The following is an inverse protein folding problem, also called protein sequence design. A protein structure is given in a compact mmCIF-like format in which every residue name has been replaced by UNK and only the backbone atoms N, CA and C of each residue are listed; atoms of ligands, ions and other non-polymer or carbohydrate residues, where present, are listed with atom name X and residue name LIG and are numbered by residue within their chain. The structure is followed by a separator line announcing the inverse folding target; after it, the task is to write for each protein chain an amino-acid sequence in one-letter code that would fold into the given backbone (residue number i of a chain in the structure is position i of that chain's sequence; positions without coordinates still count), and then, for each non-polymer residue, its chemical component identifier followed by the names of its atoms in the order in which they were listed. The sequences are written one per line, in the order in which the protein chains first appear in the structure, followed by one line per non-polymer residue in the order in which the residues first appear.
data_IF_105054219368
#
_entry.id   IF_105054219368
#
_cell.length_a   1.000
_cell.length_b   1.000
_cell.length_c   1.000
_cell.angle_alpha   90.00
_cell.angle_beta   90.00
_cell.angle_gamma   90.00
#
_symmetry.space_group_name_H-M   'P 1'
#
loop_
_entity.id
_entity.type
_entity.pdbx_description
1 polymer ?
#
# COMPACT_ATOMS: atom_id res chain seq x y z
N UNK A 1 7.90 -4.09 -13.37
CA UNK A 1 7.24 -5.31 -12.69
C UNK A 1 7.42 -6.90 -13.31
N UNK A 2 8.51 -6.57 -14.23
CA UNK A 2 8.90 -7.90 -15.21
C UNK A 2 9.82 -8.54 -14.16
N UNK A 3 10.94 -7.83 -13.10
CA UNK A 3 11.36 -9.12 -12.35
C UNK A 3 10.74 -9.67 -11.25
N UNK A 4 9.68 -9.06 -10.84
CA UNK A 4 8.94 -9.54 -9.89
C UNK A 4 8.31 -10.58 -10.15
N UNK A 5 7.44 -10.15 -11.27
CA UNK A 5 6.83 -10.98 -11.87
C UNK A 5 7.57 -12.59 -12.61
N UNK A 6 7.89 -11.98 -13.23
CA UNK A 6 9.54 -13.29 -13.53
C UNK A 6 9.82 -14.38 -12.62
N UNK A 7 9.74 -13.77 -11.80
CA UNK A 7 10.49 -14.56 -10.13
C UNK A 7 8.87 -15.10 -9.39
N UNK A 8 8.24 -14.51 -9.60
CA UNK A 8 7.41 -15.45 -8.66
C UNK A 8 6.34 -16.48 -9.82
N UNK A 9 6.49 -16.47 -11.28
CA UNK A 9 6.25 -17.13 -12.31
C UNK A 9 7.52 -18.53 -11.93
N UNK A 10 8.33 -18.02 -12.13
CA UNK A 10 9.36 -19.23 -11.74
C UNK A 10 9.40 -19.98 -10.97
N UNK A 11 8.97 -19.58 -9.69
CA UNK A 11 8.76 -19.90 -8.31
C UNK A 11 7.55 -21.10 -8.07
N UNK A 12 6.25 -20.90 -9.15
CA UNK A 12 5.03 -21.58 -9.14
C UNK A 12 5.53 -22.84 -9.79
N UNK A 13 6.07 -22.58 -11.06
CA UNK A 13 6.26 -23.61 -12.22
C UNK A 13 7.12 -24.43 -11.21
N UNK A 14 8.31 -24.23 -10.61
CA UNK A 14 8.90 -25.34 -9.31
C UNK A 14 8.94 -25.99 -8.25
N UNK A 15 7.53 -24.77 -7.75
CA UNK A 15 6.34 -25.92 -7.45
C UNK A 15 5.57 -27.14 -7.70
N UNK A 16 5.02 -26.52 -8.94
CA UNK A 16 4.54 -27.79 -9.36
C UNK A 16 5.27 -28.58 -10.13
N UNK A 17 6.70 -28.78 -10.37
CA UNK A 17 7.30 -29.99 -10.56
C UNK A 17 8.06 -30.56 -9.71
N UNK A 18 7.93 -30.17 -8.89
CA UNK A 18 8.52 -30.97 -7.26
C UNK A 18 7.23 -31.50 -6.64
N UNK A 19 6.09 -31.06 -6.44
CA UNK A 19 5.04 -31.87 -5.83
C UNK A 19 4.10 -32.84 -6.96
N UNK A 20 3.51 -34.41 -6.38
CA UNK A 20 2.59 -34.92 -7.46
C UNK A 20 1.63 -34.17 -7.55
N UNK A 21 0.89 -34.86 -8.96
CA UNK A 21 -0.06 -33.80 -9.71
C UNK A 21 -1.27 -34.37 -8.54
N UNK A 22 -2.19 -33.26 -8.52
CA UNK A 22 -3.26 -33.20 -7.66
C UNK A 22 -4.14 -31.71 -7.13
N UNK A 23 -4.94 -32.05 -7.30
CA UNK A 23 -5.88 -30.56 -6.81
C UNK A 23 -5.60 -29.70 -5.66
N UNK A 24 -5.16 -30.43 -4.73
CA UNK A 24 -3.77 -29.50 -3.89
C UNK A 24 -3.20 -28.92 -4.28
N UNK A 25 -2.18 -29.20 -5.22
CA UNK A 25 -1.01 -28.51 -6.26
C UNK A 25 -1.41 -27.75 -6.59
N UNK A 26 -2.54 -27.27 -7.01
CA UNK A 26 -2.91 -26.29 -8.20
C UNK A 26 -3.70 -25.28 -6.86
N UNK A 27 -4.08 -25.44 -6.26
CA UNK A 27 -4.65 -25.03 -5.13
C UNK A 27 -3.79 -23.72 -4.58
N UNK A 28 -2.13 -24.95 -4.27
CA UNK A 28 -1.19 -23.85 -3.67
C UNK A 28 -0.07 -22.93 -4.23
N UNK A 29 -0.35 -23.45 -6.12
CA UNK A 29 0.40 -22.63 -6.52
C UNK A 29 0.02 -21.78 -7.93
N UNK A 30 -1.30 -22.22 -8.39
CA UNK A 30 -1.98 -21.49 -8.95
C UNK A 30 -2.77 -19.99 -7.94
N UNK A 31 -3.23 -20.44 -6.66
CA UNK A 31 -4.14 -20.00 -6.03
C UNK A 31 -3.29 -18.89 -5.11
N UNK A 32 -2.29 -19.45 -4.38
CA UNK A 32 -2.10 -19.03 -3.03
C UNK A 32 -0.31 -18.33 -3.54
N UNK A 33 0.33 -18.85 -4.45
CA UNK A 33 1.67 -18.44 -4.51
C UNK A 33 1.57 -17.24 -5.57
N UNK A 34 0.54 -17.71 -6.89
CA UNK A 34 0.36 -16.12 -7.51
C UNK A 34 -0.55 -15.37 -6.76
N UNK A 35 -1.44 -15.72 -5.90
CA UNK A 35 -1.71 -14.67 -5.25
C UNK A 35 -1.01 -13.96 -3.99
N UNK A 36 -0.35 -14.50 -3.41
CA UNK A 36 0.89 -13.32 -2.75
C UNK A 36 1.88 -13.23 -3.72
N UNK A 37 2.08 -13.40 -5.02
CA UNK A 37 2.82 -12.76 -5.82
C UNK A 37 2.42 -11.08 -5.77
N UNK A 38 0.95 -11.46 -6.64
CA UNK A 38 0.20 -10.12 -6.74
C UNK A 38 0.08 -9.29 -5.55
N UNK A 39 -0.03 -9.69 -4.22
CA UNK A 39 0.07 -8.89 -3.35
C UNK A 39 1.88 -7.89 -2.74
N UNK A 40 2.53 -8.99 -3.28
CA UNK A 40 3.89 -8.68 -3.32
C UNK A 40 4.39 -7.65 -3.97
N UNK A 41 4.08 -7.28 -5.22
CA UNK A 41 4.15 -6.22 -6.39
C UNK A 41 3.56 -4.86 -5.82
N UNK A 42 2.48 -4.94 -4.64
CA UNK A 42 2.00 -3.87 -3.91
C UNK A 42 2.76 -3.18 -2.81
N UNK A 43 3.89 -3.91 -2.08
CA UNK A 43 4.57 -3.40 -1.59
C UNK A 43 5.68 -2.64 -1.47
N UNK A 44 6.41 -2.49 -2.46
CA UNK A 44 7.24 -1.50 -2.95
C UNK A 44 6.56 -0.20 -3.06
N UNK A 45 5.33 0.00 -3.80
CA UNK A 45 4.57 0.86 -4.07
C UNK A 45 4.12 1.49 -2.99
N UNK A 46 3.43 1.00 -1.99
CA UNK A 46 3.48 1.60 -0.44
C UNK A 46 4.36 1.77 0.01
N UNK A 47 5.59 1.24 0.38
CA UNK A 47 6.84 1.34 1.21
C UNK A 47 7.36 2.49 0.61
N UNK A 48 7.23 2.92 -0.64
CA UNK A 48 8.03 4.79 -1.71
C UNK A 48 6.60 5.64 -0.74
N UNK A 49 5.37 5.20 -0.60
CA UNK A 49 4.51 6.57 0.02
C UNK A 49 4.71 6.31 1.20
N UNK A 50 4.88 6.07 2.12
CA UNK A 50 5.26 5.91 3.48
C UNK A 50 6.15 6.03 3.71
N UNK A 51 7.86 6.08 2.91
CA UNK A 51 8.50 6.33 3.08
C UNK A 51 8.37 8.05 2.72
N UNK A 52 7.88 8.24 2.19
CA UNK A 52 7.74 10.19 1.50
C UNK A 52 6.73 11.13 2.57
N UNK A 53 6.15 10.22 3.21
CA UNK A 53 5.20 10.61 4.43
C UNK A 53 5.87 10.96 5.69
N UNK A 54 6.84 9.96 5.87
CA UNK A 54 7.71 10.25 7.35
C UNK A 54 8.73 10.97 7.06
N UNK A 55 8.98 10.85 5.87
CA UNK A 55 10.02 12.28 4.83
C UNK A 55 9.79 13.75 5.28
N UNK A 56 8.49 13.68 4.85
CA UNK A 56 7.53 14.47 5.51
C UNK A 56 6.87 15.17 6.58
N UNK A 57 6.84 13.83 7.35
CA UNK A 57 7.22 14.18 9.18
C UNK A 57 7.92 14.81 9.88
N UNK A 58 9.51 14.15 9.12
CA UNK A 58 10.56 14.88 10.14
C UNK A 58 10.93 16.22 9.73
N UNK A 59 10.55 16.64 8.30
CA UNK A 59 10.99 17.88 7.83
C UNK A 59 9.72 19.02 8.15
N UNK A 60 8.68 18.33 9.53
CA UNK A 60 8.08 19.20 9.64
C UNK A 60 6.50 19.86 9.00
N UNK A 61 6.38 19.56 7.54
CA UNK A 61 5.59 20.02 6.53
C UNK A 61 3.92 19.25 7.33
N UNK A 62 3.79 18.21 7.63
CA UNK A 62 2.78 17.98 8.21
C UNK A 62 2.83 18.40 9.66
N UNK A 63 3.30 18.81 10.15
CA UNK A 63 3.40 19.53 11.44
C UNK A 63 2.65 21.35 11.23
N UNK A 64 3.16 21.69 10.65
CA UNK A 64 2.67 23.05 9.80
C UNK A 64 1.51 23.24 9.19
N UNK A 65 1.38 22.28 8.41
CA UNK A 65 -0.30 21.84 7.71
C UNK A 65 -1.37 21.48 8.48
N UNK A 66 -1.13 21.05 9.54
CA UNK A 66 -2.06 20.64 10.47
C UNK A 66 -2.18 22.16 11.84
N UNK A 67 -0.99 22.95 11.59
CA UNK A 67 -0.94 24.03 12.51
C UNK A 67 -1.98 25.24 11.55
N UNK A 68 -1.85 25.17 10.21
CA UNK A 68 -2.57 26.22 9.53
C UNK A 68 -3.96 25.45 9.13
N UNK A 69 -3.99 24.25 9.42
CA UNK A 69 -5.85 23.87 8.89
C UNK A 69 -5.97 23.76 10.76
N UNK A 70 -5.77 23.70 11.86
CA UNK A 70 -5.77 24.09 13.08
C UNK A 70 -6.71 25.43 13.37
N UNK A 71 -5.56 26.44 12.70
CA UNK A 71 -5.29 27.57 12.70
C UNK A 71 -6.67 28.59 11.59
N UNK A 72 -7.10 27.51 10.47
CA UNK A 72 -8.40 27.91 9.73
C UNK A 72 -9.58 27.12 10.15
N UNK A 73 -9.69 26.21 11.23
CA UNK A 73 -10.59 25.69 11.54
C UNK A 73 -11.17 26.83 12.09
N UNK A 74 -10.36 27.52 13.10
CA UNK A 74 -10.75 28.81 14.11
C UNK A 74 -11.19 29.50 13.68
N UNK A 75 -10.80 30.04 12.48
CA UNK A 75 -11.53 30.96 11.45
C UNK A 75 -12.79 30.43 10.55
N UNK A 76 -13.19 29.52 10.47
CA UNK A 76 -14.16 28.94 9.78
C UNK A 76 -15.55 29.01 10.93
N UNK A 77 -14.77 27.98 12.07
CA UNK A 77 -15.68 28.01 13.10
C UNK A 77 -16.72 29.23 13.46
N UNK A 78 -15.93 30.98 12.91
CA UNK A 78 -16.42 31.90 13.22
C UNK A 78 -16.97 32.73 12.11
N UNK A 79 -16.84 31.82 10.66
CA UNK A 79 -18.06 31.81 9.95
C UNK A 79 -19.40 31.23 9.85
N UNK A 80 -19.09 29.73 10.38
CA UNK A 80 -20.36 28.84 10.68
C UNK A 80 -21.24 29.28 11.41
N UNK A 81 -20.87 30.27 12.82
CA UNK A 81 -21.65 31.60 13.59
C UNK A 81 -22.33 32.28 13.36
N UNK A 82 -21.84 33.46 12.21
CA UNK A 82 -22.41 34.17 11.75
C UNK A 82 -23.15 33.85 10.41
N UNK A 83 -23.37 32.48 9.55
CA UNK A 83 -24.31 32.31 9.14
C UNK A 83 -25.54 31.39 9.49
N UNK A 84 -24.97 31.34 11.25
CA UNK A 84 -26.21 30.84 12.18
C UNK A 84 -26.92 31.74 13.27
N UNK A 85 -27.30 32.91 12.78
CA UNK A 85 -27.47 33.92 13.51
C UNK A 85 -28.91 34.86 12.36
#
# INVERSE_FOLDING_TARGET
MDFIDSTFASLSSWVVETLPPGVFTDLLAEGIITGIGGVVIFIPQIALLFGFLAFLEDTGYFSRVVFLWTVSCVHLDCMEKVWCL
#
